data_IF_592842146978
#
_entry.id   IF_592842146978
#
_cell.length_a   1.000
_cell.length_b   1.000
_cell.length_c   1.000
_cell.angle_alpha   90.00
_cell.angle_beta   90.00
_cell.angle_gamma   90.00
#
_symmetry.space_group_name_H-M   'P 1'
#
loop_
_entity.id
_entity.type
_entity.pdbx_description
1 polymer ?
#
# COMPACT_ATOMS: atom_id res chain seq x y z
N UNK A 1 5.19 -8.56 32.69
CA UNK A 1 4.49 -7.68 31.67
C UNK A 1 3.79 -8.59 30.65
N UNK A 2 2.45 -9.27 30.27
CA UNK A 2 2.36 -10.08 29.49
C UNK A 2 2.58 -9.64 27.88
N UNK A 3 3.68 -10.49 27.09
CA UNK A 3 4.42 -10.45 26.23
C UNK A 3 3.40 -11.06 25.28
N UNK A 4 3.48 -11.04 24.03
CA UNK A 4 2.56 -11.81 22.65
C UNK A 4 3.85 -12.02 21.39
N UNK A 5 4.30 -12.92 21.47
CA UNK A 5 4.74 -13.61 19.73
C UNK A 5 4.72 -14.49 19.70
N UNK A 6 4.58 -13.76 18.42
CA UNK A 6 4.01 -15.49 17.20
C UNK A 6 4.97 -15.14 15.95
N UNK A 7 5.61 -16.18 15.62
CA UNK A 7 6.68 -16.54 14.71
C UNK A 7 5.49 -17.52 13.02
N UNK A 8 5.91 -17.14 12.18
CA UNK A 8 5.36 -17.51 11.05
C UNK A 8 6.68 -18.39 10.21
N UNK A 9 6.57 -19.08 9.62
CA UNK A 9 7.90 -19.72 8.51
C UNK A 9 6.82 -19.95 7.17
N UNK A 10 7.50 -19.59 6.05
CA UNK A 10 7.51 -20.29 5.27
C UNK A 10 8.34 -20.46 4.27
N UNK A 11 8.41 -21.21 3.22
CA UNK A 11 9.22 -21.26 2.06
C UNK A 11 8.49 -20.95 0.41
N UNK A 12 9.17 -20.22 -0.49
CA UNK A 12 8.27 -19.65 -1.35
C UNK A 12 10.05 -20.24 -2.66
N UNK A 13 8.99 -20.66 -3.72
CA UNK A 13 9.59 -21.04 -5.01
C UNK A 13 9.78 -19.45 -5.48
N UNK A 14 10.44 -19.03 -5.30
CA UNK A 14 10.38 -17.39 -5.81
C UNK A 14 11.69 -17.02 -5.29
N UNK A 15 12.49 -16.03 -5.64
CA UNK A 15 14.00 -15.64 -5.17
C UNK A 15 13.60 -14.13 -4.60
N UNK A 16 14.20 -13.88 -3.43
CA UNK A 16 13.95 -13.21 -2.16
C UNK A 16 13.22 -11.69 -2.87
N UNK A 17 14.06 -10.85 -3.83
CA UNK A 17 13.38 -9.63 -4.44
C UNK A 17 11.96 -9.86 -4.37
N UNK A 18 11.63 -10.88 -4.99
CA UNK A 18 9.76 -11.21 -5.75
C UNK A 18 8.87 -11.43 -4.07
N UNK A 19 9.78 -11.88 -3.26
CA UNK A 19 9.14 -12.08 -1.81
C UNK A 19 8.81 -11.00 -1.39
N UNK A 20 9.65 -9.86 -1.14
CA UNK A 20 10.38 -8.98 -0.67
C UNK A 20 9.07 -7.83 -1.27
N UNK A 21 9.16 -7.86 -2.77
CA UNK A 21 7.91 -6.97 -3.23
C UNK A 21 6.33 -6.95 -2.65
N UNK A 22 6.36 -8.92 -2.34
CA UNK A 22 5.16 -8.82 -1.22
C UNK A 22 4.88 -8.60 0.02
N UNK A 23 5.86 -9.03 0.85
CA UNK A 23 6.01 -9.12 1.97
C UNK A 23 6.44 -7.93 2.90
N UNK A 24 6.86 -7.09 1.64
CA UNK A 24 7.68 -5.79 2.38
C UNK A 24 6.70 -4.66 2.47
N UNK A 25 5.72 -4.92 1.62
CA UNK A 25 4.56 -3.91 1.95
C UNK A 25 3.71 -4.35 3.28
N UNK A 26 4.13 -3.13 3.83
CA UNK A 26 3.36 -3.05 5.39
C UNK A 26 2.54 -3.00 5.55
N UNK A 27 2.11 -1.18 4.54
CA UNK A 27 0.45 -1.36 4.29
C UNK A 27 -0.27 -2.48 3.74
N UNK A 28 -0.03 -3.67 3.41
CA UNK A 28 -0.57 -4.74 2.78
C UNK A 28 -0.57 -5.77 3.88
N UNK A 29 0.66 -5.86 4.66
CA UNK A 29 0.69 -6.66 6.07
C UNK A 29 -0.50 -6.03 6.94
N UNK A 30 -0.67 -4.58 7.30
CA UNK A 30 -1.36 -3.96 8.42
C UNK A 30 -3.26 -4.22 7.71
N UNK A 31 -3.95 -4.69 6.45
CA UNK A 31 -4.86 -5.18 5.72
C UNK A 31 -5.28 -5.99 6.05
N UNK A 32 -3.91 -7.27 6.25
CA UNK A 32 -4.15 -8.45 6.25
C UNK A 32 -4.75 -8.78 7.67
N UNK A 33 -4.21 -7.63 8.31
CA UNK A 33 -4.60 -8.48 9.51
C UNK A 33 -5.22 -7.54 10.66
N UNK A 34 -6.25 -6.85 9.40
CA UNK A 34 -7.53 -6.26 9.61
C UNK A 34 -7.31 -5.17 11.48
N UNK A 35 -5.75 -4.11 10.75
CA UNK A 35 -5.36 -3.03 11.61
C UNK A 35 -6.69 -2.04 11.24
N UNK A 36 -6.68 -1.09 12.11
CA UNK A 36 -7.02 0.08 11.96
C UNK A 36 -6.89 1.48 11.11
N UNK A 37 -7.49 2.37 10.39
CA UNK A 37 -6.52 3.01 9.32
C UNK A 37 -6.60 3.94 10.22
N UNK A 38 -4.91 4.19 10.66
CA UNK A 38 -4.23 5.47 10.82
C UNK A 38 -4.36 7.18 10.44
N UNK A 39 -4.57 8.00 11.39
CA UNK A 39 -4.69 9.10 11.21
C UNK A 39 -3.42 9.82 12.01
N UNK A 40 -2.37 10.48 10.63
CA UNK A 40 -0.79 11.00 11.02
C UNK A 40 -1.30 11.83 11.46
N UNK A 41 -0.31 12.91 12.14
CA UNK A 41 -0.08 14.22 12.69
C UNK A 41 1.63 13.83 13.43
N UNK A 42 2.20 15.39 13.10
CA UNK A 42 3.24 15.72 13.96
C UNK A 42 2.94 16.47 15.18
N UNK A 43 3.22 16.11 16.57
CA UNK A 43 3.09 16.17 17.85
C UNK A 43 4.51 16.84 18.38
N UNK A 44 4.63 17.79 18.87
CA UNK A 44 5.75 17.48 20.36
C UNK A 44 5.41 16.84 21.44
N UNK A 45 6.20 15.49 21.95
CA UNK A 45 5.73 14.46 22.45
C UNK A 45 7.28 14.44 23.37
N UNK A 46 7.21 14.65 24.67
CA UNK A 46 8.70 14.89 25.56
C UNK A 46 9.41 15.49 25.18
N UNK A 47 9.19 16.73 24.54
CA UNK A 47 10.33 18.16 23.91
C UNK A 47 10.77 17.40 22.63
N UNK A 48 10.36 16.63 22.03
CA UNK A 48 11.00 16.09 20.73
C UNK A 48 9.61 16.14 19.61
N UNK A 49 9.59 16.42 18.52
CA UNK A 49 8.78 16.71 17.27
C UNK A 49 8.64 14.50 16.49
N UNK A 50 7.41 14.15 17.36
CA UNK A 50 7.39 12.78 17.31
C UNK A 50 6.21 12.85 16.24
N UNK A 51 6.35 11.12 15.07
CA UNK A 51 5.17 11.00 14.05
C UNK A 51 3.98 10.35 14.94
N UNK A 52 3.03 10.97 15.19
CA UNK A 52 2.24 10.46 16.00
C UNK A 52 0.95 9.92 15.03
N UNK A 53 0.79 8.69 15.44
CA UNK A 53 -0.51 8.14 14.40
C UNK A 53 -1.77 7.56 15.30
N UNK A 54 -2.81 7.35 14.88
CA UNK A 54 -4.05 7.35 15.72
C UNK A 54 -5.25 6.42 15.11
N UNK A 55 -5.45 5.31 15.46
CA UNK A 55 -6.78 4.61 14.92
C UNK A 55 -7.85 4.18 16.07
N UNK A 56 -8.84 3.95 15.14
CA UNK A 56 -9.75 2.73 16.32
C UNK A 56 -9.55 0.95 15.81
N UNK A 57 -8.97 0.48 16.73
CA UNK A 57 -9.10 -1.08 16.77
C UNK A 57 -10.19 -1.98 17.77
N UNK A 58 -10.76 -2.30 16.51
CA UNK A 58 -12.20 -3.46 17.07
C UNK A 58 -13.11 -2.31 18.78
N UNK A 59 -13.03 -1.27 18.26
CA UNK A 59 -13.97 -0.13 19.42
C UNK A 59 -12.91 0.01 20.14
N UNK A 60 -11.32 0.12 20.32
CA UNK A 60 -10.45 0.71 21.16
C UNK A 60 -9.43 1.66 20.53
N UNK A 61 -9.06 2.93 21.39
CA UNK A 61 -8.82 3.85 20.67
C UNK A 61 -7.08 3.55 20.66
N UNK A 62 -6.48 3.81 19.56
CA UNK A 62 -4.79 3.15 19.74
C UNK A 62 -3.96 4.90 19.42
N UNK A 63 -3.39 5.08 20.15
CA UNK A 63 -2.31 6.17 19.50
C UNK A 63 -0.99 5.71 19.70
N UNK A 64 0.15 5.68 19.07
CA UNK A 64 1.24 5.43 19.21
C UNK A 64 2.24 6.65 18.02
N UNK A 65 3.65 6.49 18.92
CA UNK A 65 4.49 7.03 18.18
C UNK A 65 5.46 5.74 17.09
N UNK A 66 5.43 6.09 15.97
CA UNK A 66 6.04 5.45 14.52
C UNK A 66 7.19 5.99 14.38
N UNK A 67 8.05 5.26 14.75
CA UNK A 67 9.47 5.76 14.33
C UNK A 67 9.78 5.37 12.90
N UNK A 68 10.46 5.56 12.07
CA UNK A 68 11.46 5.35 10.70
C UNK A 68 11.26 3.50 10.98
N UNK A 69 11.21 3.08 10.04
CA UNK A 69 11.08 1.93 9.90
C UNK A 69 12.51 1.23 9.36
N UNK A 70 13.04 -0.13 10.03
CA UNK A 70 14.35 -0.65 9.36
C UNK A 70 14.05 -1.67 8.48
N UNK A 71 14.53 -1.58 7.08
CA UNK A 71 14.79 -2.57 6.21
C UNK A 71 15.97 -2.25 5.68
N UNK A 72 16.02 -3.71 4.68
CA UNK A 72 17.42 -4.11 3.61
C UNK A 72 15.97 -4.61 2.86
N UNK A 73 15.90 -4.51 1.71
CA UNK A 73 15.12 -4.76 0.18
C UNK A 73 15.54 -6.41 0.35
N UNK A 74 14.86 -7.22 0.25
CA UNK A 74 15.15 -8.58 -0.54
C UNK A 74 16.05 -9.32 0.82
N UNK A 75 15.76 -8.46 1.99
CA UNK A 75 16.61 -9.06 3.57
C UNK A 75 15.64 -9.20 4.65
N UNK A 76 15.60 -7.86 5.11
CA UNK A 76 14.92 -7.45 6.58
C UNK A 76 13.70 -6.29 6.20
N UNK A 77 12.52 -6.48 6.98
CA UNK A 77 11.82 -5.25 7.22
C UNK A 77 11.59 -5.49 8.96
N UNK A 78 11.96 -4.19 9.79
CA UNK A 78 11.51 -4.19 11.37
C UNK A 78 10.74 -2.92 11.85
N UNK A 79 9.74 -3.72 12.00
CA UNK A 79 8.38 -2.22 11.98
C UNK A 79 8.36 -2.19 13.59
N UNK A 80 8.47 -1.35 14.45
CA UNK A 80 8.04 -0.78 16.15
C UNK A 80 7.36 0.56 15.76
N UNK A 81 5.83 0.23 17.27
CA UNK A 81 5.51 1.36 17.28
C UNK A 81 5.43 1.09 18.92
N UNK A 82 5.43 2.05 19.58
CA UNK A 82 5.66 2.69 21.01
C UNK A 82 4.08 3.20 21.15
N UNK A 83 3.41 2.53 22.26
CA UNK A 83 1.47 2.73 22.45
C UNK A 83 2.01 3.81 23.36
N UNK A 84 1.51 5.37 22.99
CA UNK A 84 1.19 5.93 24.41
C UNK A 84 -0.63 5.97 24.51
N UNK A 85 -1.12 5.57 23.40
CA UNK A 85 -2.53 5.26 24.38
C UNK A 85 -3.21 3.74 23.62
N UNK A 86 -4.12 3.26 24.73
CA UNK A 86 -4.29 1.58 24.44
C UNK A 86 -3.96 0.70 25.39
N UNK A 87 -4.08 -0.79 24.66
CA UNK A 87 -3.70 -2.12 25.66
C UNK A 87 -2.27 -2.13 25.42
N UNK A 88 -1.71 -1.61 24.91
CA UNK A 88 -0.19 -2.57 24.23
C UNK A 88 0.94 -1.33 24.74
N UNK A 89 2.20 -1.42 25.41
CA UNK A 89 2.91 -0.54 25.54
C UNK A 89 3.79 -0.49 24.12
N UNK A 90 4.11 -1.60 23.42
CA UNK A 90 4.90 -1.43 22.47
C UNK A 90 4.28 -2.98 21.19
N UNK A 91 4.91 -2.80 20.35
CA UNK A 91 4.41 -3.76 19.40
C UNK A 91 4.77 -3.62 18.03
N UNK A 92 4.92 -4.63 17.06
CA UNK A 92 5.27 -4.61 15.58
C UNK A 92 5.43 -5.94 15.00
N UNK A 93 6.05 -6.03 13.77
CA UNK A 93 6.08 -6.67 12.96
C UNK A 93 8.15 -7.17 12.65
N UNK A 94 8.75 -8.10 12.25
CA UNK A 94 9.80 -8.69 11.77
C UNK A 94 9.91 -9.30 10.63
N UNK A 95 9.76 -9.02 9.21
CA UNK A 95 10.08 -9.64 8.20
C UNK A 95 11.16 -10.03 7.92
N UNK A 96 11.94 -11.32 7.91
CA UNK A 96 13.14 -11.80 7.63
C UNK A 96 13.02 -12.87 6.17
N UNK A 97 13.86 -12.35 5.27
CA UNK A 97 14.41 -12.98 4.05
C UNK A 97 15.45 -13.79 4.06
N UNK A 98 15.39 -15.57 3.80
CA UNK A 98 17.06 -16.36 3.66
C UNK A 98 16.46 -16.42 2.17
N UNK A 99 17.63 -16.47 1.51
CA UNK A 99 17.85 -17.13 0.22
C UNK A 99 18.06 -18.63 0.71
N UNK A 100 17.40 -19.75 -0.30
CA UNK A 100 17.65 -20.96 -0.56
C UNK A 100 17.60 -21.28 -1.51
N UNK A 101 19.13 -21.36 -2.59
CA UNK A 101 19.01 -21.88 -3.72
C UNK A 101 17.95 -21.10 -4.68
N UNK A 102 17.35 -21.82 -5.07
CA UNK A 102 16.44 -20.26 -6.56
C UNK A 102 15.24 -19.90 -5.52
N UNK A 103 15.63 -20.45 -4.56
CA UNK A 103 13.78 -20.12 -3.33
C UNK A 103 14.31 -19.12 -1.82
N UNK A 104 13.04 -18.77 -1.02
CA UNK A 104 13.11 -17.66 -0.49
C UNK A 104 12.63 -18.55 0.98
N UNK A 105 13.01 -18.55 2.16
CA UNK A 105 12.50 -19.10 3.56
C UNK A 105 12.02 -17.59 3.82
N UNK A 106 10.63 -17.03 4.52
CA UNK A 106 10.36 -16.07 4.95
C UNK A 106 10.04 -16.32 6.61
N UNK A 107 10.37 -14.99 7.01
CA UNK A 107 10.10 -15.59 8.84
C UNK A 107 9.12 -14.20 9.12
N UNK A 108 8.17 -14.29 9.00
CA UNK A 108 7.29 -13.36 9.70
C UNK A 108 7.29 -13.30 11.84
N UNK A 109 7.91 -12.61 12.14
CA UNK A 109 7.31 -12.16 13.63
C UNK A 109 6.54 -11.42 13.69
N UNK A 110 5.14 -11.34 14.39
CA UNK A 110 4.31 -10.41 15.10
C UNK A 110 4.20 -10.42 16.20
N UNK A 111 4.57 -9.23 17.22
CA UNK A 111 5.12 -9.47 18.86
C UNK A 111 4.19 -7.95 19.19
N UNK A 112 4.02 -7.87 20.65
CA UNK A 112 3.30 -7.14 21.81
C UNK A 112 3.89 -7.48 22.94
N UNK A 113 3.65 -6.06 23.59
CA UNK A 113 4.05 -6.23 25.03
C UNK A 113 2.90 -5.17 25.76
N UNK A 114 2.69 -5.50 26.68
CA UNK A 114 1.42 -4.77 26.95
C UNK A 114 1.81 -4.79 28.86
N UNK A 115 1.97 -3.58 29.45
CA UNK A 115 2.14 -2.73 30.86
C UNK A 115 0.69 -3.65 31.61
N UNK A 116 -0.63 -4.19 31.13
CA UNK A 116 -2.17 -4.33 31.47
C UNK A 116 -1.82 -5.77 31.91
N UNK A 117 -2.15 -6.24 33.33
CA UNK A 117 -2.18 -7.81 33.70
C UNK A 117 -3.11 -8.30 33.10
N UNK A 118 -4.65 -7.98 32.65
CA UNK A 118 -5.60 -8.28 31.84
C UNK A 118 -5.61 -8.86 30.46
N UNK A 119 -4.25 -8.61 29.71
CA UNK A 119 -4.35 -8.59 28.38
C UNK A 119 -3.55 -10.46 28.58
N UNK A 120 -3.08 -10.88 30.02
CA UNK A 120 -3.05 -12.09 30.23
C UNK A 120 -3.64 -13.36 30.09
N UNK A 121 -4.99 -12.48 30.02
CA UNK A 121 -6.45 -13.40 29.98
C UNK A 121 -7.11 -13.36 28.64
N UNK A 122 -6.51 -12.67 27.56
CA UNK A 122 -6.82 -12.52 26.05
C UNK A 122 -5.74 -13.04 25.27
N UNK A 123 -4.74 -13.34 26.23
CA UNK A 123 -3.43 -13.78 25.04
C UNK A 123 -3.55 -15.07 24.45
N UNK A 124 -4.22 -15.80 24.38
CA UNK A 124 -4.85 -16.87 23.93
C UNK A 124 -5.05 -17.14 22.88
N UNK A 125 -6.30 -15.77 22.82
CA UNK A 125 -7.33 -15.94 21.61
C UNK A 125 -6.95 -14.74 20.78
N UNK A 126 -5.93 -13.74 21.18
CA UNK A 126 -4.87 -12.63 20.23
C UNK A 126 -3.86 -13.48 19.79
N UNK A 127 -3.21 -14.55 20.24
CA UNK A 127 -2.32 -15.02 19.60
C UNK A 127 -2.55 -15.92 18.46
N UNK A 128 -3.80 -16.78 18.78
CA UNK A 128 -4.67 -17.53 18.37
C UNK A 128 -4.85 -16.60 16.31
N UNK A 129 -5.65 -15.24 16.81
CA UNK A 129 -5.99 -14.18 16.09
C UNK A 129 -4.88 -14.06 15.10
N UNK A 130 -3.86 -13.37 16.00
CA UNK A 130 -2.54 -13.36 15.11
C UNK A 130 -2.13 -14.20 13.80
N UNK A 131 -2.05 -15.43 14.72
CA UNK A 131 -1.54 -16.54 14.14
C UNK A 131 -2.09 -16.71 12.93
N UNK A 132 -3.17 -16.66 12.88
CA UNK A 132 -4.38 -17.21 11.51
C UNK A 132 -4.45 -16.49 10.70
N UNK A 133 -4.23 -15.02 10.73
CA UNK A 133 -4.22 -13.78 9.76
C UNK A 133 -2.59 -14.00 9.17
N UNK A 134 -1.44 -13.81 10.07
CA UNK A 134 -0.36 -13.85 9.68
C UNK A 134 -0.21 -15.16 8.69
N UNK A 135 -0.51 -16.37 9.10
CA UNK A 135 -0.21 -17.17 8.05
C UNK A 135 -1.32 -17.19 6.94
N UNK A 136 -2.67 -16.84 6.99
CA UNK A 136 -3.41 -16.53 5.83
C UNK A 136 -2.61 -15.71 4.75
N UNK A 137 -1.88 -14.59 5.76
CA UNK A 137 -0.98 -13.36 4.80
C UNK A 137 0.05 -13.62 3.59
N UNK A 138 1.00 -15.18 4.59
CA UNK A 138 2.08 -15.29 3.79
C UNK A 138 1.34 -16.71 3.01
N UNK A 139 0.38 -17.40 2.98
CA UNK A 139 0.01 -18.67 2.29
C UNK A 139 -0.43 -17.58 0.82
N UNK A 140 -1.23 -16.37 1.39
CA UNK A 140 -1.56 -15.66 -0.07
C UNK A 140 -0.74 -14.92 -0.48
N UNK A 141 0.81 -14.79 -0.10
CA UNK A 141 1.89 -14.27 -0.63
C UNK A 141 2.36 -14.95 -1.62
N UNK A 142 2.02 -16.81 -1.01
CA UNK A 142 2.74 -18.27 -2.42
C UNK A 142 1.86 -17.84 -2.76
N UNK A 143 0.50 -18.02 -3.22
CA UNK A 143 -0.34 -17.93 -4.36
C UNK A 143 -0.37 -17.11 -5.15
N UNK A 144 0.05 -15.88 -4.68
CA UNK A 144 0.51 -14.65 -5.95
C UNK A 144 1.60 -15.43 -6.60
N UNK A 145 2.45 -16.01 -5.92
CA UNK A 145 4.11 -16.23 -6.10
C UNK A 145 3.57 -17.44 -7.46
N UNK A 146 3.08 -18.28 -7.17
CA UNK A 146 2.19 -19.54 -8.06
C UNK A 146 1.44 -18.58 -9.20
N UNK A 147 1.06 -17.75 -9.30
CA UNK A 147 -0.15 -16.99 -9.75
C UNK A 147 -0.03 -17.36 -11.77
N UNK A 148 1.41 -17.14 -11.64
CA UNK A 148 1.98 -17.18 -13.00
C UNK A 148 3.62 -17.02 -13.05
N UNK A 149 3.72 -16.51 -14.57
CA UNK A 149 5.15 -16.92 -15.01
C UNK A 149 5.57 -15.47 -14.09
N UNK A 150 6.97 -16.12 -13.10
CA UNK A 150 7.86 -15.00 -12.36
C UNK A 150 8.47 -13.46 -13.12
N UNK A 151 8.34 -12.30 -13.56
CA UNK A 151 8.58 -12.04 -13.60
C UNK A 151 10.10 -11.40 -13.83
N UNK A 152 10.20 -11.02 -15.48
CA UNK A 152 12.02 -11.41 -15.95
C UNK A 152 12.33 -9.94 -16.81
N UNK A 153 12.31 -8.84 -16.42
CA UNK A 153 12.78 -7.61 -16.02
C UNK A 153 13.58 -7.50 -14.70
N UNK A 154 15.11 -7.53 -15.10
CA UNK A 154 15.52 -7.39 -13.70
C UNK A 154 15.74 -5.94 -12.80
N UNK A 155 15.95 -5.09 -14.10
CA UNK A 155 16.48 -3.57 -14.05
C UNK A 155 15.31 -3.29 -13.31
N UNK A 156 14.05 -3.59 -13.37
CA UNK A 156 13.11 -3.04 -13.07
C UNK A 156 12.85 -3.11 -10.82
N UNK A 157 12.47 -2.19 -10.36
CA UNK A 157 12.29 -2.27 -8.73
C UNK A 157 11.26 -3.40 -8.36
N UNK A 158 11.86 -4.55 -7.94
CA UNK A 158 10.93 -5.52 -7.31
C UNK A 158 9.41 -5.24 -7.38
N UNK A 159 9.03 -4.36 -6.82
CA UNK A 159 7.41 -4.10 -6.33
C UNK A 159 6.76 -3.89 -8.15
N UNK A 160 7.35 -3.12 -8.90
CA UNK A 160 6.73 -3.07 -10.22
C UNK A 160 7.01 -4.17 -11.13
N UNK A 161 7.59 -4.92 -10.45
CA UNK A 161 7.89 -6.40 -11.26
C UNK A 161 6.44 -7.24 -10.81
N UNK A 162 6.47 -7.32 -9.56
CA UNK A 162 5.12 -8.20 -9.16
C UNK A 162 3.88 -7.77 -9.68
N UNK A 163 3.94 -6.65 -10.21
CA UNK A 163 2.52 -5.45 -10.79
C UNK A 163 1.86 -6.55 -11.26
N UNK A 164 2.36 -7.22 -12.42
CA UNK A 164 1.53 -8.34 -13.34
C UNK A 164 0.50 -9.17 -12.93
N UNK A 165 1.30 -9.80 -11.65
CA UNK A 165 0.90 -11.17 -10.76
C UNK A 165 -0.27 -10.61 -10.63
N UNK A 166 0.04 -9.43 -9.51
CA UNK A 166 -1.15 -8.81 -8.86
C UNK A 166 -2.24 -8.61 -9.07
N UNK A 167 -2.17 -8.42 -10.49
CA UNK A 167 -3.63 -7.73 -11.45
C UNK A 167 -4.46 -9.11 -12.00
N UNK A 168 -3.78 -10.33 -11.48
CA UNK A 168 -4.36 -11.55 -12.08
C UNK A 168 -5.27 -11.99 -10.81
N UNK A 169 -6.16 -12.68 -10.65
CA UNK A 169 -7.41 -13.18 -9.62
C UNK A 169 -6.96 -13.94 -8.40
N UNK A 170 -6.59 -12.83 -7.80
CA UNK A 170 -5.94 -13.55 -6.49
C UNK A 170 -7.11 -13.31 -4.88
N UNK A 171 -6.83 -14.36 -3.78
CA UNK A 171 -7.76 -14.39 -3.32
C UNK A 171 -7.36 -12.76 -2.27
N UNK A 172 -8.64 -12.02 -1.69
CA UNK A 172 -8.66 -11.23 -1.04
C UNK A 172 -7.23 -10.66 -0.07
N UNK A 173 -6.75 -11.54 0.63
CA UNK A 173 -5.78 -11.52 1.86
C UNK A 173 -4.07 -11.08 0.73
N UNK A 174 -4.12 -10.93 -0.54
CA UNK A 174 -3.00 -10.51 -1.55
C UNK A 174 -3.96 -9.52 -1.98
N UNK A 175 -4.82 -9.08 -2.09
CA UNK A 175 -5.31 -8.51 -2.98
C UNK A 175 -5.88 -6.93 -2.67
N UNK A 176 -6.49 -6.88 -1.15
CA UNK A 176 -7.11 -6.08 -0.67
C UNK A 176 -8.80 -5.59 -0.30
N UNK A 177 -8.86 -4.72 0.08
CA UNK A 177 -10.54 -4.58 0.03
C UNK A 177 -10.91 -4.53 -1.02
N UNK A 178 -12.41 -4.76 -1.58
CA UNK A 178 -12.91 -4.25 -2.85
C UNK A 178 -14.08 -3.93 -2.72
N UNK A 179 -14.54 -2.54 -1.99
CA UNK A 179 -15.67 -2.03 -2.11
C UNK A 179 -16.69 -1.98 -3.41
N UNK A 180 -18.01 -2.28 -3.10
CA UNK A 180 -18.66 -2.37 -4.28
C UNK A 180 -18.72 -1.19 -5.63
N UNK A 181 -19.02 -1.56 -6.68
CA UNK A 181 -19.24 -0.61 -7.62
C UNK A 181 -20.52 -0.12 -7.73
N UNK A 182 -21.36 1.17 -8.03
CA UNK A 182 -22.57 0.87 -9.04
C UNK A 182 -22.35 0.38 -10.63
N UNK A 183 -23.19 -0.73 -10.51
CA UNK A 183 -22.88 -1.64 -12.00
C UNK A 183 -24.24 -0.83 -13.09
N UNK A 184 -24.71 -0.13 -12.62
CA UNK A 184 -25.56 0.90 -13.66
C UNK A 184 -24.75 1.92 -13.92
N UNK A 185 -24.13 2.99 -13.00
CA UNK A 185 -23.38 4.26 -13.06
C UNK A 185 -22.47 3.81 -13.57
N UNK A 186 -21.80 2.50 -13.70
CA UNK A 186 -20.41 2.13 -14.43
C UNK A 186 -20.60 1.74 -15.31
N UNK A 187 -21.97 1.21 -16.23
CA UNK A 187 -21.72 0.51 -17.35
C UNK A 187 -22.29 1.55 -17.75
N UNK A 188 -23.35 2.49 -18.11
CA UNK A 188 -24.04 4.12 -18.26
C UNK A 188 -22.63 4.76 -18.72
N UNK A 189 -21.28 5.04 -17.79
CA UNK A 189 -20.37 5.73 -18.12
C UNK A 189 -19.18 4.88 -19.25
N UNK A 190 -19.09 3.51 -19.12
CA UNK A 190 -18.64 3.01 -19.59
C UNK A 190 -19.00 2.93 -21.48
N UNK A 191 -20.66 2.84 -21.87
CA UNK A 191 -21.24 2.88 -22.98
C UNK A 191 -21.03 4.63 -23.75
N UNK A 192 -21.20 5.46 -22.55
CA UNK A 192 -20.36 6.66 -23.10
C UNK A 192 -18.95 7.21 -23.51
N UNK A 193 -18.50 6.19 -23.30
CA UNK A 193 -16.80 6.41 -23.52
C UNK A 193 -16.60 5.54 -24.46
N UNK A 194 -17.66 4.22 -25.06
CA UNK A 194 -17.53 4.03 -26.01
C UNK A 194 -17.77 4.68 -27.29
N UNK A 195 -19.20 4.91 -27.52
CA UNK A 195 -19.93 5.73 -27.86
C UNK A 195 -18.69 7.02 -28.39
N UNK A 196 -17.87 7.58 -27.87
CA UNK A 196 -17.12 8.52 -28.15
C UNK A 196 -16.22 8.39 -28.97
N UNK A 197 -15.90 6.81 -29.48
CA UNK A 197 -15.02 5.96 -30.02
C UNK A 197 -13.99 5.48 -29.41
N UNK A 198 -13.43 5.44 -28.68
CA UNK A 198 -12.75 4.85 -27.37
C UNK A 198 -13.31 3.59 -26.91
N UNK A 199 -13.54 2.38 -27.71
CA UNK A 199 -13.49 1.13 -27.82
C UNK A 199 -12.34 0.96 -27.22
N UNK A 200 -12.65 -0.95 -27.63
CA UNK A 200 -11.28 -1.98 -27.32
C UNK A 200 -10.54 -1.86 -25.79
N UNK A 201 -9.47 -3.00 -26.11
CA UNK A 201 -9.18 -3.74 -24.79
C UNK A 201 -9.01 -2.84 -23.77
N UNK A 202 -8.36 -1.37 -23.84
CA UNK A 202 -7.59 -0.83 -22.69
C UNK A 202 -9.42 0.10 -22.15
N UNK A 203 -9.88 0.24 -22.76
CA UNK A 203 -11.31 0.53 -21.99
C UNK A 203 -11.66 -0.65 -21.43
N UNK A 204 -12.22 -1.83 -21.89
CA UNK A 204 -12.49 -3.07 -21.35
C UNK A 204 -11.31 -3.38 -19.77
N UNK A 205 -10.25 -3.00 -19.79
CA UNK A 205 -9.52 -3.02 -18.62
C UNK A 205 -9.74 -2.13 -17.70
N UNK A 206 -10.32 -0.66 -17.80
CA UNK A 206 -10.50 0.11 -17.34
C UNK A 206 -12.14 -0.07 -16.71
N UNK A 207 -12.83 -0.89 -16.86
CA UNK A 207 -13.88 -1.11 -16.52
C UNK A 207 -13.92 -2.38 -15.50
N UNK A 208 -12.79 -3.59 -16.11
CA UNK A 208 -12.53 -4.58 -14.93
C UNK A 208 -11.74 -3.99 -13.89
N UNK A 209 -11.15 -3.27 -14.35
CA UNK A 209 -10.22 -2.10 -12.84
C UNK A 209 -10.74 -1.39 -11.85
N UNK A 210 -11.84 -0.61 -12.36
CA UNK A 210 -12.94 0.05 -11.71
C UNK A 210 -13.73 -1.17 -11.00
N UNK A 211 -14.17 -2.35 -11.56
CA UNK A 211 -15.36 -2.75 -11.13
C UNK A 211 -14.81 -4.02 -9.89
N UNK A 212 -13.56 -4.48 -10.40
CA UNK A 212 -13.20 -5.52 -9.67
C UNK A 212 -12.17 -5.70 -8.79
N UNK A 213 -11.07 -4.65 -8.97
CA UNK A 213 -9.77 -4.15 -8.61
C UNK A 213 -9.72 -3.93 -6.87
N UNK A 214 -8.73 -3.86 -5.77
CA UNK A 214 -9.12 -3.51 -4.81
C UNK A 214 -9.02 -1.70 -4.72
N UNK A 215 -9.45 -1.29 -3.37
CA UNK A 215 -9.47 -0.06 -3.32
C UNK A 215 -8.15 0.81 -3.03
N UNK A 216 -6.90 0.48 -3.18
CA UNK A 216 -6.14 0.72 -2.99
C UNK A 216 -5.75 1.36 -4.44
N UNK A 217 -5.83 0.40 -5.74
CA UNK A 217 -5.45 0.17 -6.64
C UNK A 217 -6.40 1.06 -7.65
N UNK A 218 -7.40 1.86 -7.01
CA UNK A 218 -8.55 2.51 -7.83
C UNK A 218 -8.27 3.98 -7.33
N UNK A 219 -7.92 4.18 -6.01
CA UNK A 219 -8.02 5.45 -5.57
C UNK A 219 -6.62 6.31 -5.74
N UNK A 220 -5.67 6.00 -6.18
CA UNK A 220 -5.05 6.64 -7.14
C UNK A 220 -4.04 5.76 -8.13
N UNK A 221 -4.83 6.26 -9.78
CA UNK A 221 -4.01 5.40 -10.31
C UNK A 221 -3.09 6.38 -11.28
N UNK A 222 -2.09 5.28 -11.67
CA UNK A 222 -0.91 5.97 -12.83
C UNK A 222 -1.24 5.02 -13.94
N UNK A 223 -1.85 5.65 -15.44
CA UNK A 223 -1.72 5.09 -16.21
C UNK A 223 -0.65 4.08 -17.40
N UNK A 224 0.18 4.90 -16.96
CA UNK A 224 1.66 4.13 -17.31
C UNK A 224 1.95 3.20 -16.54
N UNK A 225 1.80 2.85 -15.05
CA UNK A 225 1.66 1.64 -15.02
C UNK A 225 0.73 0.66 -14.85
N UNK A 226 -0.29 0.76 -15.46
CA UNK A 226 -1.63 0.20 -15.77
C UNK A 226 -1.63 -0.11 -17.09
N UNK A 227 -0.27 0.44 -18.03
CA UNK A 227 -0.02 0.42 -19.46
C UNK A 227 0.94 -0.68 -19.39
N UNK A 228 1.92 -0.88 -18.65
CA UNK A 228 2.74 -1.90 -18.27
C UNK A 228 2.58 -3.23 -17.90
N UNK A 229 1.79 -3.19 -17.20
CA UNK A 229 0.84 -4.28 -16.46
C UNK A 229 -0.04 -4.80 -17.22
N UNK A 230 -0.92 -4.21 -18.43
CA UNK A 230 -1.63 -4.81 -19.32
C UNK A 230 -0.75 -5.09 -21.10
N UNK A 231 0.24 -4.92 -20.66
CA UNK A 231 0.92 -5.11 -21.99
C UNK A 231 0.56 -4.28 -23.46
N UNK A 232 0.17 -2.94 -22.49
CA UNK A 232 -0.53 -1.90 -23.71
C UNK A 232 0.13 -0.85 -24.44
N UNK A 233 -0.42 -0.13 -25.23
CA UNK A 233 0.05 0.91 -26.00
C UNK A 233 0.04 2.38 -24.97
N UNK A 234 1.33 2.58 -24.24
CA UNK A 234 1.38 3.92 -23.25
C UNK A 234 0.27 5.11 -23.92
N UNK A 235 0.22 5.13 -25.12
CA UNK A 235 -0.28 6.89 -25.50
C UNK A 235 -1.55 5.92 -25.47
N UNK A 236 -2.18 5.05 -25.94
CA UNK A 236 -3.58 4.14 -25.83
C UNK A 236 -4.30 4.32 -24.35
N UNK A 237 -3.49 3.62 -23.61
CA UNK A 237 -3.99 3.65 -22.28
C UNK A 237 -4.11 5.26 -21.37
N UNK A 238 -3.03 6.22 -21.90
CA UNK A 238 -3.50 7.47 -21.72
C UNK A 238 -4.36 8.11 -22.41
N UNK A 239 -4.76 7.76 -23.26
CA UNK A 239 -5.60 8.77 -23.98
C UNK A 239 -7.30 8.05 -23.44
N UNK A 240 -7.25 6.60 -23.36
CA UNK A 240 -8.57 6.26 -22.53
C UNK A 240 -8.83 6.92 -21.21
N UNK A 241 -7.76 6.93 -20.39
CA UNK A 241 -7.66 7.77 -19.08
C UNK A 241 -8.36 9.21 -19.39
N UNK A 242 -7.96 9.94 -20.00
CA UNK A 242 -8.54 10.76 -20.35
C UNK A 242 -9.66 11.42 -21.06
N UNK A 243 -10.02 10.48 -21.60
CA UNK A 243 -11.70 10.27 -22.35
C UNK A 243 -12.57 9.58 -20.79
N UNK A 244 -12.03 8.52 -20.38
CA UNK A 244 -12.74 7.72 -18.98
C UNK A 244 -13.11 9.07 -18.20
N UNK A 245 -12.36 10.04 -18.10
CA UNK A 245 -12.36 11.04 -16.80
C UNK A 245 -13.30 12.21 -17.77
N UNK A 246 -13.52 12.42 -18.95
CA UNK A 246 -15.06 12.81 -19.68
C UNK A 246 -15.85 12.11 -19.31
N UNK A 247 -15.94 10.93 -19.28
CA UNK A 247 -17.15 9.70 -19.61
C UNK A 247 -17.83 9.90 -18.01
N UNK A 248 -16.82 10.43 -17.04
CA UNK A 248 -17.08 10.21 -15.79
C UNK A 248 -16.41 9.06 -15.02
N UNK A 249 -15.84 7.86 -15.75
CA UNK A 249 -15.37 6.74 -14.60
C UNK A 249 -14.20 6.89 -14.09
N UNK A 250 -13.28 8.29 -13.99
CA UNK A 250 -12.24 8.60 -13.54
C UNK A 250 -12.02 10.55 -13.17
N UNK A 251 -12.02 10.52 -11.97
CA UNK A 251 -11.64 12.23 -11.74
C UNK A 251 -9.56 12.07 -11.82
N UNK A 252 -9.34 13.40 -12.82
CA UNK A 252 -8.19 13.52 -13.05
C UNK A 252 -7.52 14.61 -12.04
N UNK A 253 -6.42 14.00 -11.24
CA UNK A 253 -5.75 14.67 -10.31
C UNK A 253 -4.21 15.15 -10.42
N UNK A 254 -3.89 16.68 -9.61
CA UNK A 254 -2.84 16.67 -9.85
C UNK A 254 -1.93 16.31 -8.47
N UNK A 255 -1.03 15.56 -8.68
CA UNK A 255 -0.28 15.43 -7.34
C UNK A 255 1.33 15.80 -6.86
N UNK A 256 1.64 16.47 -6.01
CA UNK A 256 2.72 16.93 -5.62
C UNK A 256 3.84 16.12 -5.03
N UNK A 257 4.48 15.84 -5.44
CA UNK A 257 5.47 14.48 -5.46
C UNK A 257 6.78 14.97 -4.34
N UNK A 258 7.62 14.45 -3.53
CA UNK A 258 8.13 15.29 -2.72
C UNK A 258 9.43 14.86 -3.19
N UNK A 259 10.49 15.77 -3.27
CA UNK A 259 11.97 15.39 -3.58
C UNK A 259 12.81 14.17 -3.87
N UNK A 260 12.45 14.01 -1.81
CA UNK A 260 13.27 13.33 -1.25
C UNK A 260 12.62 11.98 -1.55
N UNK A 261 11.41 11.78 -0.60
CA UNK A 261 10.52 10.16 -0.67
C UNK A 261 9.78 10.01 -1.74
N UNK A 262 9.86 10.82 -2.75
CA UNK A 262 8.90 10.51 -3.74
C UNK A 262 7.20 10.30 -3.56
N UNK A 263 6.92 10.18 -2.67
CA UNK A 263 5.54 10.10 -1.99
C UNK A 263 4.55 11.42 -2.31
N UNK A 264 3.75 11.47 -2.22
CA UNK A 264 3.08 12.74 -2.47
C UNK A 264 2.55 13.19 -1.22
N UNK A 265 2.49 15.42 -1.14
CA UNK A 265 2.68 16.01 -0.25
C UNK A 265 1.44 16.52 -0.19
N UNK A 266 0.83 16.70 -1.40
CA UNK A 266 -0.42 16.96 -1.76
C UNK A 266 -1.39 16.08 -2.84
N UNK A 267 -2.32 17.18 -3.27
CA UNK A 267 -3.39 16.63 -4.40
C UNK A 267 -4.38 17.92 -5.22
N UNK A 268 -4.56 18.46 -5.82
CA UNK A 268 -5.13 19.24 -6.56
C UNK A 268 -5.73 18.56 -6.91
N UNK A 269 -7.14 19.71 -7.54
CA UNK A 269 -8.20 19.34 -8.49
C UNK A 269 -7.56 19.85 -10.21
N UNK A 270 -6.93 20.81 -9.95
CA UNK A 270 -6.45 21.52 -10.83
C UNK A 270 -4.80 22.43 -10.78
N UNK A 271 -5.14 22.74 -12.03
CA UNK A 271 -3.07 23.48 -12.32
C UNK A 271 -3.31 24.42 -11.51
N UNK A 272 -4.43 25.02 -11.41
CA UNK A 272 -3.98 26.69 -11.04
C UNK A 272 -4.45 26.81 -9.60
N UNK A 273 -4.43 25.74 -9.07
CA UNK A 273 -4.44 25.57 -7.10
C UNK A 273 -3.11 24.78 -6.66
N UNK A 274 -2.51 24.60 -7.62
CA UNK A 274 -1.08 24.16 -7.34
C UNK A 274 -0.39 25.29 -6.68
N UNK A 275 0.24 25.51 -5.23
CA UNK A 275 0.72 26.33 -4.71
C UNK A 275 2.06 26.51 -5.02
N UNK A 276 2.93 27.96 -5.13
CA UNK A 276 4.32 27.89 -5.34
C UNK A 276 5.31 26.64 -4.14
N UNK A 277 4.96 26.54 -3.11
CA UNK A 277 5.16 25.92 -2.26
C UNK A 277 4.35 24.88 -1.45
N UNK A 278 5.26 23.91 -0.97
CA UNK A 278 4.47 22.44 -0.64
C UNK A 278 5.34 22.49 0.39
N UNK A 279 4.51 21.42 1.76
CA UNK A 279 5.08 20.96 3.02
C UNK A 279 4.81 19.44 3.07
N UNK A 280 6.27 18.64 2.80
CA UNK A 280 5.76 17.19 2.91
C UNK A 280 5.83 16.79 4.53
N UNK A 281 4.74 16.29 4.58
CA UNK A 281 4.15 15.60 5.92
C UNK A 281 5.28 14.59 6.44
N UNK A 282 5.33 13.72 5.28
CA UNK A 282 6.16 12.44 6.03
C UNK A 282 7.63 12.85 6.29
N UNK A 283 8.43 13.80 5.39
CA UNK A 283 9.63 14.61 5.62
C UNK A 283 10.00 15.42 6.01
N UNK A 284 9.28 16.38 6.50
CA UNK A 284 8.80 17.10 7.45
C UNK A 284 9.82 18.62 7.07
N UNK A 285 9.82 18.02 5.59
CA UNK A 285 10.27 19.63 4.90
C UNK A 285 9.54 20.34 3.92
N UNK A 286 9.92 21.66 3.29
CA UNK A 286 9.03 22.94 2.40
C UNK A 286 10.32 22.53 1.19
N UNK A 287 9.41 22.45 0.25
CA UNK A 287 10.06 23.16 -1.00
C UNK A 287 9.01 23.53 -1.86
N UNK A 288 9.87 24.32 -3.19
CA UNK A 288 9.41 24.80 -4.30
C UNK A 288 8.93 23.79 -5.22
N UNK A 289 7.25 23.89 -5.97
CA UNK A 289 6.43 23.07 -6.43
C UNK A 289 7.02 23.27 -7.76
N UNK A 290 8.20 22.19 -8.25
CA UNK A 290 8.69 22.29 -9.96
C UNK A 290 7.55 21.53 -10.64
N UNK A 291 6.90 22.07 -11.58
CA UNK A 291 6.06 21.23 -13.13
C UNK A 291 6.75 20.01 -13.50
N UNK A 292 7.86 20.95 -13.86
CA UNK A 292 8.46 19.08 -14.12
C UNK A 292 9.29 18.32 -13.97
N UNK A 293 9.65 17.97 -12.56
CA UNK A 293 10.19 17.14 -11.52
C UNK A 293 9.25 17.06 -10.40
N UNK A 294 8.02 17.77 -9.88
CA UNK A 294 7.15 17.53 -8.40
C UNK A 294 5.76 17.28 -8.73
N UNK A 295 5.44 17.04 -10.18
CA UNK A 295 4.22 16.77 -10.17
C UNK A 295 3.51 15.91 -10.97
N UNK A 296 2.33 15.32 -10.79
CA UNK A 296 2.37 13.88 -11.71
C UNK A 296 0.98 14.00 -11.26
N UNK A 297 0.14 13.60 -13.05
CA UNK A 297 -1.49 13.43 -13.03
C UNK A 297 -1.49 12.55 -12.55
N UNK A 298 -2.42 11.72 -12.10
CA UNK A 298 -3.04 10.85 -11.46
C UNK A 298 -4.67 10.93 -11.42
N UNK A 299 -4.61 9.93 -11.49
CA UNK A 299 -6.54 9.29 -11.44
C UNK A 299 -6.89 8.51 -10.78
N UNK A 300 -7.99 9.25 -10.24
CA UNK A 300 -9.16 7.84 -9.34
C UNK A 300 -10.06 7.85 -9.82
N UNK A 301 -10.83 6.78 -9.37
CA UNK A 301 -12.16 6.05 -9.45
C UNK A 301 -13.66 7.21 -9.22
N UNK A 302 -13.83 7.74 -9.93
CA UNK A 302 -14.72 8.58 -9.87
C UNK A 302 -16.15 7.64 -8.81
N UNK A 303 -16.65 9.26 -7.48
CA UNK A 303 -17.19 8.43 -6.43
C UNK A 303 -18.43 7.66 -6.94
N UNK A 304 -19.00 8.75 -7.59
CA UNK A 304 -20.32 8.11 -8.64
C UNK A 304 -20.51 6.68 -8.90
N UNK A 305 -19.16 6.02 -8.79
CA UNK A 305 -18.86 4.84 -9.53
C UNK A 305 -18.76 4.32 -8.57
N UNK A 306 -17.85 4.01 -7.76
CA UNK A 306 -17.29 3.56 -6.54
C UNK A 306 -16.87 4.64 -5.70
N UNK A 307 -17.31 4.16 -4.38
CA UNK A 307 -16.73 5.37 -3.26
C UNK A 307 -15.63 4.97 -2.55
N UNK A 308 -14.59 5.37 -3.07
CA UNK A 308 -12.83 4.83 -2.62
C UNK A 308 -12.27 5.49 -2.05
N UNK A 309 -11.65 5.65 -0.82
CA UNK A 309 -10.68 7.04 -0.57
C UNK A 309 -9.26 6.04 -0.42
N UNK A 310 -8.45 7.16 -0.80
CA UNK A 310 -7.27 6.69 -0.27
C UNK A 310 -6.54 6.21 0.94
N UNK A 311 -6.26 5.36 1.52
CA UNK A 311 -6.36 4.75 2.39
C UNK A 311 -4.34 4.94 2.54
N UNK A 312 -3.49 5.18 3.55
CA UNK A 312 -2.39 4.70 4.20
C UNK A 312 -2.75 3.87 5.77
N UNK A 313 -1.94 2.67 5.90
CA UNK A 313 -2.19 2.12 7.01
C UNK A 313 -0.79 2.03 7.51
N UNK A 314 -0.07 2.52 6.73
CA UNK A 314 1.79 2.39 7.38
C UNK A 314 2.32 4.00 6.80
N UNK A 315 2.41 4.35 7.19
CA UNK A 315 3.53 6.16 6.27
C UNK A 315 5.16 5.53 6.05
N UNK A 316 5.29 4.79 6.91
CA UNK A 316 6.83 3.67 7.40
C UNK A 316 6.96 3.12 6.08
N UNK A 317 6.09 2.32 5.18
CA UNK A 317 6.02 1.31 4.55
C UNK A 317 7.17 1.19 3.42
N UNK A 318 7.86 0.13 2.95
CA UNK A 318 9.28 0.03 1.88
C UNK A 318 8.52 0.63 0.34
N UNK A 319 6.90 -0.31 0.43
CA UNK A 319 6.51 -0.23 -0.57
C UNK A 319 6.17 1.25 -1.44
N UNK A 320 6.11 2.14 -0.42
CA UNK A 320 5.96 3.34 -0.61
C UNK A 320 6.91 4.64 -1.55
N UNK A 321 8.00 3.69 -0.90
CA UNK A 321 9.34 3.96 -1.22
C UNK A 321 10.43 3.39 -2.11
N UNK A 322 10.39 2.50 -3.37
CA UNK A 322 10.94 1.89 -4.06
C UNK A 322 12.06 2.52 -4.83
N UNK A 323 12.29 3.70 -4.81
CA UNK A 323 14.07 3.58 -4.58
C UNK A 323 14.91 3.86 -3.94
N UNK A 324 14.36 3.51 -2.24
CA UNK A 324 14.98 2.95 -1.41
C UNK A 324 15.52 1.68 -1.14
N UNK A 325 16.55 1.36 -1.43
CA UNK A 325 16.86 0.13 -0.71
C UNK A 325 17.49 -0.48 0.49
N UNK A 326 17.64 0.61 1.11
CA UNK A 326 17.99 0.14 2.83
C UNK A 326 17.68 1.25 3.50
N UNK A 327 16.89 1.31 4.65
CA UNK A 327 17.11 2.38 5.54
C UNK A 327 17.40 1.49 6.94
N UNK A 328 18.60 2.34 7.70
CA UNK A 328 18.47 2.00 9.37
C UNK A 328 18.60 3.15 9.97
N UNK A 329 18.90 2.96 11.37
CA UNK A 329 18.78 3.27 12.48
C UNK A 329 19.83 3.52 12.94
N UNK A 330 20.94 4.89 12.67
CA UNK A 330 22.28 5.10 13.34
C UNK A 330 22.25 5.05 14.40
N UNK A 331 23.28 4.61 15.84
CA UNK A 331 22.75 4.77 16.73
C UNK A 331 24.07 6.09 17.58
#
# INVERSE_FOLDING_TARGET
MPSTKVVIERSYEAPPELVWALLGDSNRFDRAMKLGLPVYAWRDVDGRREHVARAQQDGITMEWIEPPYEWVEARLLDGTRYFTVGPLGSGGMKIELFAEGTGTRARATVWGDSPHWYMALVKPLVERRIRNRTAAFMDAVGEVLRSGPLPGDPEAPPIVRIQPLLASRIGAAARGAVTSSDAVELERRARRLRDAGIGGEATDRVVALLRDHPDEEVAQIQPFARARAWGLDRREVLRTFLHATRAGLLDLNWQINCPVCKVSAGVASSLDELGKQVHCGACNIRYDVDFGTSVEAVFRCNQAVRAVQPAVFCAASPSLRPHVLAQLRVA
#
